data_IF_123421595453
#
_entry.id   IF_123421595453
#
_cell.length_a   1.000
_cell.length_b   1.000
_cell.length_c   1.000
_cell.angle_alpha   90.00
_cell.angle_beta   90.00
_cell.angle_gamma   90.00
#
_symmetry.space_group_name_H-M   'P 1'
#
loop_
_entity.id
_entity.type
_entity.pdbx_description
1 polymer ?
#
# COMPACT_ATOMS: atom_id res chain seq x y z
N UNK A 1 -15.88 -1.34 -13.41
CA UNK A 1 -15.56 -1.73 -12.36
C UNK A 1 -16.76 -1.02 -11.48
N UNK A 2 -17.81 -1.35 -10.68
CA UNK A 2 -18.41 -0.50 -9.66
C UNK A 2 -17.44 0.42 -8.84
N UNK A 3 -17.71 1.27 -8.98
CA UNK A 3 -17.09 2.59 -8.05
C UNK A 3 -17.51 2.45 -6.50
N UNK A 4 -18.41 1.27 -6.03
CA UNK A 4 -18.28 0.47 -4.72
C UNK A 4 -17.62 -0.20 -4.39
N UNK A 5 -17.55 -1.53 -5.36
CA UNK A 5 -16.13 -2.54 -5.39
C UNK A 5 -14.75 -1.72 -5.56
N UNK A 6 -13.97 -0.73 -6.04
CA UNK A 6 -12.89 -0.15 -6.01
C UNK A 6 -13.04 0.72 -4.81
N UNK A 7 -13.91 1.52 -4.30
CA UNK A 7 -13.71 2.19 -2.93
C UNK A 7 -13.66 1.51 -1.73
N UNK A 8 -14.21 0.08 -2.02
CA UNK A 8 -14.63 -1.10 -0.87
C UNK A 8 -12.90 -2.10 -0.37
N UNK A 9 -12.72 -2.08 -1.84
CA UNK A 9 -10.90 -2.43 -2.12
C UNK A 9 -10.05 -1.38 -1.57
N UNK A 10 -10.05 -0.12 -1.99
CA UNK A 10 -9.00 1.07 -1.57
C UNK A 10 -9.22 1.21 0.37
N UNK A 11 -10.10 0.94 0.74
CA UNK A 11 -10.50 0.91 2.22
C UNK A 11 -10.16 -0.42 2.77
N UNK A 12 -9.83 -1.36 2.14
CA UNK A 12 -9.35 -2.81 2.40
C UNK A 12 -7.59 -2.34 2.56
N UNK A 13 -7.43 -1.99 1.30
CA UNK A 13 -5.76 -1.92 1.23
C UNK A 13 -5.18 -0.63 2.14
N UNK A 14 -5.79 -0.25 2.49
CA UNK A 14 -5.75 1.35 3.75
C UNK A 14 -5.35 0.46 4.96
N UNK A 15 -6.03 -0.42 5.61
CA UNK A 15 -6.40 -0.47 6.67
C UNK A 15 -5.37 -1.87 6.43
N UNK A 16 -5.05 -2.81 5.56
CA UNK A 16 -4.30 -3.46 5.49
C UNK A 16 -2.76 -3.39 5.56
N UNK A 17 -2.28 -2.17 5.17
CA UNK A 17 -1.33 -1.35 4.84
C UNK A 17 -0.97 -0.76 6.34
N UNK A 18 -2.13 -0.27 6.49
CA UNK A 18 -1.74 0.47 8.29
C UNK A 18 -1.46 -0.57 9.25
N UNK A 19 -2.00 -1.54 9.14
CA UNK A 19 -1.64 -3.16 10.18
C UNK A 19 0.19 -3.45 10.32
N UNK A 20 0.26 -3.29 8.53
CA UNK A 20 1.67 -4.20 8.18
C UNK A 20 2.47 -2.85 8.40
N UNK A 21 2.51 -1.93 8.39
CA UNK A 21 3.03 -0.71 9.19
C UNK A 21 3.48 -0.84 10.48
N UNK A 22 2.68 -1.04 11.54
CA UNK A 22 2.62 -0.98 12.14
C UNK A 22 3.24 -2.52 13.09
N UNK A 23 2.83 -3.29 12.35
CA UNK A 23 3.35 -4.87 12.57
C UNK A 23 5.51 -4.40 12.38
N UNK A 24 5.35 -3.65 10.81
CA UNK A 24 6.91 -3.47 10.87
C UNK A 24 7.80 -2.40 11.61
N UNK A 25 6.79 -1.76 12.12
CA UNK A 25 7.47 -0.65 13.33
C UNK A 25 7.70 -1.56 14.48
N UNK A 26 7.05 -2.17 15.28
CA UNK A 26 7.38 -3.15 16.32
C UNK A 26 8.82 -4.08 15.95
N UNK A 27 8.54 -4.71 14.22
CA UNK A 27 9.87 -5.16 14.64
C UNK A 27 10.96 -4.07 14.54
N UNK A 28 11.21 -3.35 14.40
CA UNK A 28 11.80 -2.34 13.88
C UNK A 28 12.69 -2.60 12.56
N UNK A 29 12.40 -3.10 11.31
CA UNK A 29 12.73 -3.37 9.97
C UNK A 29 12.30 -2.30 9.57
N UNK A 30 13.44 -1.53 8.84
CA UNK A 30 12.99 0.16 8.23
C UNK A 30 12.71 -0.10 7.27
N UNK A 31 13.28 -1.75 6.34
CA UNK A 31 13.18 -2.00 4.87
C UNK A 31 11.67 -1.86 4.26
N UNK A 32 11.09 -1.97 5.49
CA UNK A 32 9.63 -2.92 5.64
C UNK A 32 8.61 -1.82 6.29
N UNK A 33 9.15 -1.35 7.03
CA UNK A 33 8.66 0.10 7.21
C UNK A 33 8.57 1.25 5.84
N UNK A 34 9.28 1.12 5.02
CA UNK A 34 9.36 2.25 4.45
C UNK A 34 8.27 1.49 3.04
N UNK A 35 8.68 0.92 2.45
CA UNK A 35 7.40 -0.58 1.54
C UNK A 35 6.26 -0.48 2.30
N UNK A 36 5.84 -0.23 3.48
CA UNK A 36 4.01 -0.52 3.77
C UNK A 36 3.86 1.32 4.34
N UNK A 37 4.57 2.01 4.21
CA UNK A 37 4.58 3.63 4.09
C UNK A 37 4.10 3.54 3.05
N UNK A 38 4.98 3.50 1.54
CA UNK A 38 4.75 3.67 0.33
C UNK A 38 3.16 3.29 0.31
N UNK A 39 3.20 2.00 0.26
CA UNK A 39 1.84 1.69 -0.50
C UNK A 39 0.76 1.94 0.78
N UNK A 40 0.76 2.63 1.78
CA UNK A 40 -0.58 3.18 2.37
C UNK A 40 -0.73 4.71 1.99
N UNK A 41 0.57 5.64 1.59
CA UNK A 41 0.00 6.67 0.64
C UNK A 41 -0.51 6.34 -0.61
N UNK A 42 0.22 5.86 -1.47
CA UNK A 42 -0.47 5.15 -2.53
C UNK A 42 -1.89 4.69 -2.45
N UNK A 43 -2.54 4.15 -1.44
CA UNK A 43 -3.85 4.01 -1.52
C UNK A 43 -4.96 5.03 -0.54
N UNK A 44 -3.72 5.62 0.44
CA UNK A 44 -4.79 6.84 0.95
C UNK A 44 -4.85 8.59 -0.32
N UNK A 45 -4.14 8.59 -1.03
CA UNK A 45 -3.77 9.34 -1.96
C UNK A 45 -5.21 9.40 -3.43
N UNK A 46 -5.80 7.63 -3.21
CA UNK A 46 -7.31 7.66 -3.60
C UNK A 46 -8.00 8.95 -3.12
N UNK A 47 -8.60 8.64 -1.78
CA UNK A 47 -9.04 9.20 -0.95
C UNK A 47 -8.72 10.39 -0.79
N UNK A 48 -7.49 10.79 -0.49
CA UNK A 48 -7.42 12.36 -0.28
C UNK A 48 -5.99 12.81 -0.96
N UNK A 49 -6.04 13.24 -2.53
CA UNK A 49 -5.25 13.11 -2.96
C UNK A 49 -4.82 14.21 -2.46
N UNK A 50 -2.77 13.91 -2.54
CA UNK A 50 -1.75 14.94 -2.16
C UNK A 50 -2.07 16.00 -3.78
N UNK A 51 -1.90 15.19 -4.81
CA UNK A 51 -1.98 16.40 -5.71
C UNK A 51 -3.53 15.68 -6.32
N UNK A 52 -4.19 16.60 -6.83
CA UNK A 52 -5.65 16.88 -7.57
C UNK A 52 -4.90 15.93 -9.10
N UNK A 53 -4.25 16.57 -9.51
CA UNK A 53 -3.61 16.50 -10.74
C UNK A 53 -2.96 15.10 -11.23
N UNK A 54 -2.59 14.28 -10.17
CA UNK A 54 -1.92 13.18 -10.37
C UNK A 54 -2.77 12.39 -9.93
N UNK A 55 -3.80 11.50 -10.55
CA UNK A 55 -4.76 10.32 -10.56
C UNK A 55 -3.59 8.83 -11.39
N UNK A 56 -3.41 7.61 -10.09
CA UNK A 56 -2.65 6.77 -10.91
C UNK A 56 -3.83 5.93 -10.76
N UNK A 57 -4.22 5.34 -11.79
CA UNK A 57 -5.42 4.47 -12.03
C UNK A 57 -5.03 2.89 -11.45
N UNK A 58 -6.62 2.60 -11.05
CA UNK A 58 -6.34 1.51 -9.95
C UNK A 58 -5.73 0.50 -10.59
N UNK A 59 -5.38 0.24 -11.89
CA UNK A 59 -4.85 -1.28 -11.70
C UNK A 59 -3.50 -1.00 -12.00
N UNK A 60 -2.74 0.48 -11.93
CA UNK A 60 -1.56 0.23 -11.80
C UNK A 60 -1.35 0.71 -10.65
N UNK A 61 -2.25 0.64 -9.11
CA UNK A 61 -1.83 1.00 -8.01
C UNK A 61 -1.75 -0.29 -7.30
N UNK A 62 -2.98 -1.47 -7.82
CA UNK A 62 -2.74 -3.23 -7.53
C UNK A 62 -1.75 -3.68 -8.10
N UNK A 63 -0.88 -3.01 -9.04
CA UNK A 63 0.23 -3.57 -10.03
C UNK A 63 1.49 -3.24 -9.16
N UNK A 64 1.65 -1.91 -8.79
CA UNK A 64 2.69 -1.41 -7.92
C UNK A 64 2.10 -2.60 -6.15
N UNK A 65 1.38 -2.28 -6.16
CA UNK A 65 1.04 -3.24 -4.73
C UNK A 65 1.93 -4.61 -4.85
N UNK A 66 1.84 -5.09 -6.34
CA UNK A 66 1.89 -6.28 -5.92
C UNK A 66 3.73 -6.22 -5.99
N UNK A 67 4.18 -5.65 -6.78
CA UNK A 67 5.62 -5.53 -7.06
C UNK A 67 6.15 -5.41 -5.72
N UNK A 68 5.85 -4.26 -4.68
CA UNK A 68 5.96 -3.85 -3.94
C UNK A 68 5.78 -5.16 -2.26
N UNK A 69 4.33 -5.90 -2.45
CA UNK A 69 4.19 -7.29 -2.02
C UNK A 69 5.51 -8.10 -2.48
N UNK A 70 5.93 -8.70 -3.20
CA UNK A 70 6.95 -9.21 -3.59
C UNK A 70 7.96 -9.27 -3.18
N UNK A 71 8.65 -7.49 -3.42
CA UNK A 71 10.00 -7.16 -2.46
C UNK A 71 9.86 -7.76 -0.81
N UNK A 72 8.44 -7.21 -0.56
CA UNK A 72 8.46 -7.25 1.00
C UNK A 72 8.69 -8.92 1.07
N UNK A 73 8.02 -9.86 0.64
CA UNK A 73 8.50 -11.27 0.89
C UNK A 73 9.54 -11.93 0.22
N UNK A 74 10.31 -11.54 -0.39
CA UNK A 74 11.70 -11.55 -0.58
C UNK A 74 12.69 -10.94 0.39
N UNK A 75 12.24 -10.03 0.94
CA UNK A 75 13.23 -9.37 1.98
C UNK A 75 12.60 -10.33 3.47
N UNK A 76 11.38 -10.79 3.77
CA UNK A 76 11.48 -11.30 4.85
C UNK A 76 11.52 -12.73 4.71
N UNK A 77 12.37 -13.44 3.63
CA UNK A 77 12.93 -14.58 3.67
C UNK A 77 14.07 -14.62 3.93
N UNK A 78 15.33 -13.37 3.95
CA UNK A 78 16.47 -13.15 4.04
C UNK A 78 16.71 -12.26 5.57
N UNK A 79 15.51 -12.31 6.51
CA UNK A 79 16.12 -11.25 7.47
C UNK A 79 15.31 -12.45 8.93
#
# INVERSE_FOLDING_TARGET
>A
MDALYEMIITLLMILFWAVELLYSLLDRVFALILLSFILLILWVDELFPINKEVKIPFNTRVFITLLIVLTQQILRFFL
#
